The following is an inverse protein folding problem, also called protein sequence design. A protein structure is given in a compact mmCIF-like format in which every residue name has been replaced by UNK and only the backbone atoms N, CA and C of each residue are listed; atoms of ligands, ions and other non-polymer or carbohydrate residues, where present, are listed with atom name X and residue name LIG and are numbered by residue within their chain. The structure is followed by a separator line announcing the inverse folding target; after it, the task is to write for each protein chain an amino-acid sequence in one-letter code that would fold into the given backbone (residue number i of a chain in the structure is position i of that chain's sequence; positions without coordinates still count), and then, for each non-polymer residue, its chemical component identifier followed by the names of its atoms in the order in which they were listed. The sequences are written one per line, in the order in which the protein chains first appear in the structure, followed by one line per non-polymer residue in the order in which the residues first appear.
data_IF_754279498202
#
_entry.id   IF_754279498202
#
_cell.length_a   1.000
_cell.length_b   1.000
_cell.length_c   1.000
_cell.angle_alpha   90.00
_cell.angle_beta   90.00
_cell.angle_gamma   90.00
#
_symmetry.space_group_name_H-M   'P 1'
#
loop_
_entity.id
_entity.type
_entity.pdbx_description
1 polymer ?
#
# COMPACT_ATOMS: atom_id res chain seq x y z
N UNK A 1 5.98 -0.71 -8.00
CA UNK A 1 6.35 -0.72 -9.75
C UNK A 1 7.78 0.12 -9.82
N UNK A 2 7.98 -0.43 -10.92
CA UNK A 2 9.40 0.14 -11.54
C UNK A 2 9.23 0.72 -13.10
N UNK A 3 10.24 1.35 -13.40
CA UNK A 3 11.02 2.34 -14.89
C UNK A 3 11.22 0.87 -15.67
N UNK A 4 12.58 0.93 -15.30
CA UNK A 4 13.41 -0.52 -16.00
C UNK A 4 13.98 -1.35 -15.46
N UNK A 5 13.86 -1.39 -13.82
CA UNK A 5 14.46 -2.98 -13.75
C UNK A 5 13.18 -3.55 -13.02
N UNK A 6 12.57 -4.99 -13.50
CA UNK A 6 11.86 -5.85 -12.67
C UNK A 6 12.11 -5.94 -11.32
N UNK A 7 11.11 -6.17 -10.51
CA UNK A 7 11.82 -6.76 -9.21
C UNK A 7 10.74 -8.35 -9.01
N UNK A 8 11.67 -8.83 -8.82
CA UNK A 8 10.81 -10.25 -9.28
C UNK A 8 11.31 -11.15 -7.53
N UNK A 9 12.11 -10.61 -6.92
CA UNK A 9 12.78 -10.88 -5.08
C UNK A 9 13.36 -9.83 -4.58
N UNK A 10 13.39 -9.85 -3.42
CA UNK A 10 13.57 -8.84 -2.76
C UNK A 10 15.51 -8.50 -3.08
N UNK A 11 16.01 -9.02 -3.67
CA UNK A 11 17.32 -9.29 -3.84
C UNK A 11 17.46 -7.94 -5.33
N UNK A 12 16.62 -8.14 -6.05
CA UNK A 12 16.48 -7.40 -7.04
C UNK A 12 16.23 -5.45 -6.62
N UNK A 13 16.20 -5.52 -5.45
CA UNK A 13 15.84 -4.04 -5.02
C UNK A 13 17.42 -3.28 -4.65
N UNK A 14 18.51 -3.93 -4.56
CA UNK A 14 19.39 -3.36 -4.25
C UNK A 14 19.89 -2.39 -5.31
N UNK A 15 20.26 -0.96 -4.73
CA UNK A 15 20.67 0.21 -5.46
C UNK A 15 18.89 1.04 -6.13
N UNK A 16 18.51 0.08 -5.91
CA UNK A 16 16.76 0.81 -6.61
C UNK A 16 16.46 1.75 -5.92
N UNK A 17 16.08 3.11 -6.11
CA UNK A 17 15.75 4.13 -5.45
C UNK A 17 14.18 4.00 -5.22
N UNK A 18 13.36 4.06 -4.37
CA UNK A 18 12.19 3.69 -4.40
C UNK A 18 11.95 4.65 -3.46
N UNK A 19 10.32 5.40 -4.58
CA UNK A 19 9.71 6.55 -3.44
C UNK A 19 8.88 6.17 -2.65
N UNK A 20 8.69 6.62 -1.44
CA UNK A 20 7.78 6.15 -0.41
C UNK A 20 6.97 7.20 0.19
N UNK A 21 6.43 7.36 0.82
CA UNK A 21 5.44 8.68 1.72
C UNK A 21 6.27 8.87 2.76
N UNK A 22 6.03 9.95 3.12
CA UNK A 22 7.16 10.08 4.51
C UNK A 22 6.72 9.53 5.86
N UNK A 23 7.00 8.43 5.88
CA UNK A 23 6.73 7.47 6.95
C UNK A 23 7.61 6.77 6.79
N UNK A 24 8.12 6.63 8.68
CA UNK A 24 9.57 5.85 9.33
C UNK A 24 9.02 4.66 8.97
N UNK A 25 8.13 4.48 9.00
CA UNK A 25 7.77 2.02 8.72
C UNK A 25 7.83 2.07 7.15
N UNK A 26 7.37 2.89 6.64
CA UNK A 26 7.51 2.83 4.90
C UNK A 26 9.19 2.82 4.65
N UNK A 27 10.03 3.37 5.14
CA UNK A 27 11.40 3.81 5.03
C UNK A 27 11.99 2.87 5.34
N UNK A 28 11.64 2.26 6.48
CA UNK A 28 12.48 1.26 6.84
C UNK A 28 11.92 -0.54 6.28
N UNK A 29 11.05 -0.14 5.74
CA UNK A 29 9.95 -1.79 4.82
C UNK A 29 11.02 -1.96 4.45
N UNK A 30 11.12 -0.70 2.94
CA UNK A 30 12.06 -0.55 1.86
C UNK A 30 13.77 -0.96 2.27
N UNK A 31 13.55 -0.04 3.17
CA UNK A 31 14.97 -0.66 3.51
C UNK A 31 15.19 -2.32 3.64
N UNK A 32 14.59 -2.74 4.36
CA UNK A 32 14.54 -4.27 5.18
C UNK A 32 14.66 -5.43 3.93
N UNK A 33 13.38 -4.75 2.89
CA UNK A 33 13.52 -5.82 1.28
C UNK A 33 14.39 -5.32 0.52
N UNK A 34 15.87 -4.42 0.82
CA UNK A 34 16.85 -4.34 0.12
C UNK A 34 16.91 -3.11 -0.87
N UNK A 35 15.92 -1.97 -0.55
CA UNK A 35 15.87 -1.03 -1.71
C UNK A 35 16.60 -0.04 -0.76
N UNK A 36 16.38 1.40 -1.42
CA UNK A 36 17.01 2.99 -1.05
C UNK A 36 15.46 3.40 -1.16
N UNK A 37 14.97 3.69 0.34
CA UNK A 37 13.76 4.98 0.31
C UNK A 37 14.30 6.27 0.09
N UNK A 38 13.55 6.83 -0.98
CA UNK A 38 13.07 7.94 -1.50
C UNK A 38 11.91 8.83 -0.71
N UNK A 39 11.90 9.61 -0.07
CA UNK A 39 10.60 10.27 0.76
C UNK A 39 10.69 11.30 -0.48
N UNK A 40 9.28 11.09 -1.23
CA UNK A 40 8.73 12.69 -2.11
C UNK A 40 7.31 12.57 -2.02
N UNK A 41 6.94 13.93 -1.67
CA UNK A 41 5.30 13.93 -2.05
C UNK A 41 4.80 13.62 -2.82
N UNK A 42 3.34 13.07 -2.87
CA UNK A 42 2.34 12.90 -3.91
C UNK A 42 2.67 13.42 -5.48
N UNK A 43 2.71 14.66 -4.88
CA UNK A 43 1.69 15.32 -6.04
C UNK A 43 3.69 15.80 -6.95
N UNK A 44 4.68 15.57 -6.70
CA UNK A 44 6.03 15.48 -6.98
C UNK A 44 6.33 14.18 -8.02
N UNK A 45 6.02 13.13 -7.46
CA UNK A 45 5.88 11.75 -8.29
C UNK A 45 6.10 11.38 -9.02
N UNK A 46 4.97 12.01 -10.15
CA UNK A 46 5.28 11.80 -11.43
C UNK A 46 6.85 12.67 -12.43
N UNK A 47 6.26 13.27 -12.03
CA UNK A 47 7.86 14.19 -12.18
C UNK A 47 9.12 13.39 -11.52
N UNK A 48 9.22 13.12 -10.85
CA UNK A 48 10.24 12.57 -9.69
C UNK A 48 10.34 11.52 -10.73
N UNK A 49 9.72 10.20 -10.77
CA UNK A 49 9.62 9.33 -11.74
C UNK A 49 10.39 9.43 -13.34
N UNK A 50 9.57 10.81 -13.80
CA UNK A 50 10.30 11.33 -15.19
C UNK A 50 11.27 11.50 -15.29
N UNK A 51 12.23 12.20 -14.29
CA UNK A 51 13.24 12.79 -13.93
C UNK A 51 14.41 11.72 -13.45
N UNK A 52 13.86 10.50 -13.45
CA UNK A 52 14.92 9.53 -12.85
C UNK A 52 15.21 9.44 -11.54
N UNK A 53 14.92 10.81 -10.84
CA UNK A 53 15.13 10.82 -9.23
C UNK A 53 14.83 9.80 -8.19
N UNK A 54 14.02 9.13 -8.58
CA UNK A 54 13.52 7.60 -8.12
C UNK A 54 13.20 6.75 -9.53
N UNK A 55 13.92 5.34 -9.27
CA UNK A 55 13.45 4.23 -9.50
C UNK A 55 12.33 3.62 -9.89
N UNK A 56 11.27 3.64 -8.76
CA UNK A 56 10.26 3.48 -8.90
C UNK A 56 9.24 4.02 -7.61
N UNK A 57 8.24 3.43 -6.80
CA UNK A 57 7.42 3.48 -6.24
C UNK A 57 6.90 2.84 -5.43
N UNK A 58 6.68 2.31 -4.73
CA UNK A 58 5.09 1.54 -3.93
C UNK A 58 3.77 2.37 -3.91
N UNK A 59 2.97 1.39 -4.69
CA UNK A 59 1.87 1.89 -3.81
C UNK A 59 0.45 0.82 -4.45
N UNK A 60 -0.73 1.01 -4.66
CA UNK A 60 -1.87 0.54 -4.93
C UNK A 60 -2.00 1.03 -6.08
N UNK A 61 -2.61 0.11 -7.31
CA UNK A 61 -3.23 -0.48 -8.27
C UNK A 61 -4.17 0.70 -8.92
N UNK A 62 -5.07 1.35 -8.13
CA UNK A 62 -5.61 2.58 -8.48
C UNK A 62 -4.82 3.56 -8.40
N UNK A 63 -4.22 3.57 -7.53
CA UNK A 63 -3.33 5.25 -7.62
C UNK A 63 -2.19 5.24 -8.72
N UNK A 64 -1.58 4.29 -9.23
CA UNK A 64 -0.71 3.85 -10.12
C UNK A 64 -1.29 4.22 -11.41
N UNK A 65 -2.61 3.75 -11.56
CA UNK A 65 -2.99 4.26 -12.88
C UNK A 65 -3.74 5.36 -13.07
N UNK A 66 -4.33 5.84 -11.73
CA UNK A 66 -5.25 7.29 -11.95
C UNK A 66 -4.16 7.95 -11.73
N UNK A 67 -2.79 8.38 -11.68
CA UNK A 67 -1.92 9.28 -12.00
C UNK A 67 -1.04 8.69 -12.71
N UNK A 68 -0.90 7.88 -13.52
CA UNK A 68 -0.75 7.67 -14.94
C UNK A 68 1.09 7.42 -14.38
N UNK A 69 1.26 6.75 -13.95
CA UNK A 69 2.86 6.27 -13.59
C UNK A 69 2.86 5.07 -14.66
N UNK A 70 2.16 4.53 -14.89
CA UNK A 70 2.42 3.50 -16.29
C UNK A 70 2.67 3.99 -16.93
N UNK A 71 3.15 5.29 -17.58
CA UNK A 71 3.86 5.85 -18.74
C UNK A 71 5.49 5.56 -18.84
N UNK A 72 5.63 5.97 -17.17
CA UNK A 72 6.93 5.34 -17.05
C UNK A 72 7.45 4.32 -16.58
N UNK A 73 6.67 3.83 -15.62
CA UNK A 73 7.41 2.43 -14.90
C UNK A 73 6.29 1.59 -15.81
N UNK A 74 7.49 0.13 -16.12
CA UNK A 74 6.53 -0.61 -17.12
C UNK A 74 6.36 -1.94 -16.45
N UNK A 75 6.75 -1.99 -14.84
CA UNK A 75 6.90 -3.35 -14.32
C UNK A 75 5.83 -2.96 -13.24
N UNK A 76 4.88 -3.91 -12.32
CA UNK A 76 4.47 -3.58 -11.10
C UNK A 76 4.39 -5.32 -10.56
N UNK A 77 5.20 -5.35 -9.30
CA UNK A 77 5.51 -6.32 -8.79
C UNK A 77 4.50 -6.71 -8.01
N UNK A 78 3.62 -7.68 -7.94
CA UNK A 78 2.80 -7.75 -6.35
C UNK A 78 2.53 -8.79 -5.37
N UNK A 79 3.77 -7.59 -4.98
CA UNK A 79 4.41 -8.41 -3.57
C UNK A 79 3.54 -8.90 -2.24
N UNK A 80 2.51 -7.75 -2.14
CA UNK A 80 1.45 -7.60 -1.22
C UNK A 80 2.26 -6.90 0.20
N UNK A 81 3.27 -5.76 -0.23
CA UNK A 81 4.09 -5.54 1.17
C UNK A 81 3.57 -5.05 2.00
N UNK A 82 2.30 -4.16 1.87
CA UNK A 82 1.50 -3.98 2.65
C UNK A 82 -0.13 -3.54 2.57
N UNK A 83 -1.01 -3.92 3.47
CA UNK A 83 -2.71 -3.58 3.25
C UNK A 83 -3.07 -2.67 4.80
N UNK A 84 -3.38 -1.41 4.10
CA UNK A 84 -3.88 -0.92 4.78
C UNK A 84 -5.31 -0.38 4.88
N UNK A 85 -5.83 -0.59 6.35
CA UNK A 85 -7.00 0.23 6.20
C UNK A 85 -8.14 1.39 6.13
N UNK A 86 -9.04 1.32 5.57
CA UNK A 86 -9.32 2.72 5.56
C UNK A 86 -10.63 2.62 6.25
N UNK A 87 -10.42 3.94 7.39
CA UNK A 87 -11.08 3.67 8.65
C UNK A 87 -12.01 5.17 8.56
N UNK A 88 -13.82 4.93 9.14
CA UNK A 88 -14.61 6.21 9.14
C UNK A 88 -14.19 6.30 10.35
N UNK A 89 -13.80 7.27 10.75
CA UNK A 89 -14.04 8.17 12.14
C UNK A 89 -15.25 9.13 12.70
N UNK A 90 -15.83 9.25 13.50
CA UNK A 90 -16.93 10.34 13.83
C UNK A 90 -16.00 10.77 15.08
N UNK A 91 -16.64 12.11 15.45
CA UNK A 91 -16.04 12.90 16.56
C UNK A 91 -17.01 12.27 18.15
N UNK A 92 -16.39 11.84 18.73
CA UNK A 92 -16.94 11.30 20.56
C UNK A 92 -18.12 12.64 20.81
N UNK A 93 -17.43 13.56 20.30
CA UNK A 93 -18.45 14.93 21.34
C UNK A 93 -19.70 15.14 19.92
N UNK A 94 -19.49 14.91 19.16
CA UNK A 94 -20.68 15.29 18.20
C UNK A 94 -21.25 13.29 18.28
N UNK A 95 -20.64 12.23 18.68
CA UNK A 95 -21.85 10.84 18.68
C UNK A 95 -22.24 10.82 19.66
N UNK A 96 -21.86 11.48 21.12
CA UNK A 96 -22.67 11.58 22.37
C UNK A 96 -23.87 12.81 22.32
N UNK A 97 -23.83 13.30 21.54
CA UNK A 97 -25.23 15.06 21.18
C UNK A 97 -26.00 13.94 20.63
N UNK A 98 -25.89 12.39 19.79
CA UNK A 98 -27.10 12.11 18.79
C UNK A 98 -27.85 11.52 19.33
N UNK A 99 -28.96 11.03 19.17
CA UNK A 99 -30.48 10.97 19.56
C UNK A 99 -29.68 8.73 19.62
N UNK A 100 -30.50 8.54 19.87
CA UNK A 100 -30.52 6.72 19.96
C UNK A 100 -30.48 6.37 18.56
N UNK A 101 -31.60 7.21 18.09
CA UNK A 101 -31.87 6.48 16.32
C UNK A 101 -30.84 7.47 15.84
N UNK A 102 -30.72 8.60 15.51
CA UNK A 102 -29.18 9.17 14.95
C UNK A 102 -28.01 8.29 15.06
N UNK A 103 -28.17 8.19 16.73
CA UNK A 103 -26.72 6.76 16.24
C UNK A 103 -26.72 5.52 15.56
N UNK A 104 -28.03 4.99 15.54
CA UNK A 104 -28.53 3.81 14.86
C UNK A 104 -28.26 4.19 13.26
N UNK A 105 -28.96 5.52 12.92
CA UNK A 105 -28.73 5.63 11.22
C UNK A 105 -27.06 5.99 10.77
N UNK A 106 -26.52 6.63 11.64
CA UNK A 106 -25.01 6.88 11.51
C UNK A 106 -24.25 5.54 11.06
N UNK A 107 -24.52 4.80 12.09
CA UNK A 107 -24.03 3.43 12.46
C UNK A 107 -23.94 2.12 11.14
N UNK A 108 -25.88 2.76 10.73
CA UNK A 108 -25.95 1.88 9.41
C UNK A 108 -25.53 2.59 8.54
N UNK A 109 -25.87 3.92 8.00
CA UNK A 109 -24.38 4.39 6.91
C UNK A 109 -23.87 4.83 7.06
N UNK A 110 -22.52 4.25 7.96
CA UNK A 110 -21.32 3.92 7.76
C UNK A 110 -20.81 2.54 7.33
N UNK A 111 -21.73 1.18 7.92
CA UNK A 111 -21.78 0.04 7.49
C UNK A 111 -21.99 -0.27 6.41
N UNK A 112 -23.43 0.54 5.28
CA UNK A 112 -23.07 0.25 4.27
C UNK A 112 -22.19 1.22 3.25
N UNK A 113 -22.02 2.23 3.55
CA UNK A 113 -20.94 2.66 2.62
C UNK A 113 -19.33 1.74 2.85
N UNK A 114 -18.95 1.85 3.89
CA UNK A 114 -18.01 0.59 3.95
C UNK A 114 -18.08 -0.94 3.39
N UNK A 115 -19.06 -0.92 3.00
CA UNK A 115 -19.54 -2.56 2.00
C UNK A 115 -19.42 -1.89 0.80
N UNK A 116 -20.19 -0.46 0.45
CA UNK A 116 -20.21 -0.28 -0.65
C UNK A 116 -18.73 0.32 -1.41
N UNK A 117 -18.14 0.72 -0.72
CA UNK A 117 -16.24 1.24 -0.63
C UNK A 117 -15.22 0.05 -1.56
N UNK A 118 -15.84 -1.34 -0.52
CA UNK A 118 -15.06 -2.02 -0.93
C UNK A 118 -15.00 -3.03 -2.49
N UNK A 119 -16.54 -2.91 -2.58
CA UNK A 119 -16.84 -3.69 -4.26
C UNK A 119 -16.61 -2.89 -5.28
N UNK A 120 -16.51 -1.12 -5.05
CA UNK A 120 -16.01 -0.36 -5.98
C UNK A 120 -14.53 0.13 -5.84
N UNK A 121 -13.85 -0.56 -4.65
CA UNK A 121 -12.92 -0.65 -4.72
C UNK A 121 -11.87 -1.83 -5.38
N UNK A 122 -12.67 -3.12 -5.45
CA UNK A 122 -12.67 -4.15 -6.05
C UNK A 122 -12.53 -4.00 -7.11
N UNK A 123 -13.68 -3.52 -7.55
CA UNK A 123 -14.01 -3.18 -9.52
C UNK A 123 -12.67 -2.19 -10.23
N UNK A 124 -12.37 -1.11 -9.24
CA UNK A 124 -11.22 -0.16 -9.38
C UNK A 124 -9.73 -0.54 -9.35
N UNK A 125 -9.65 -1.42 -8.67
CA UNK A 125 -8.75 -2.63 -8.63
C UNK A 125 -8.24 -3.56 -10.19
N UNK A 126 -9.64 -3.83 -10.35
CA UNK A 126 -9.48 -5.09 -11.26
C UNK A 126 -9.52 -4.19 -12.77
N UNK A 127 -10.34 -3.46 -12.84
CA UNK A 127 -9.84 -2.34 -13.84
C UNK A 127 -8.94 -1.34 -14.02
N UNK A 128 -7.74 -0.76 -13.07
CA UNK A 128 -6.79 -0.52 -13.49
C UNK A 128 -5.51 -1.62 -13.68
N UNK A 129 -6.02 -2.82 -13.04
CA UNK A 129 -4.88 -4.12 -13.86
C UNK A 129 -5.17 -4.43 -15.18
N UNK A 130 -6.45 -4.51 -15.45
CA UNK A 130 -6.71 -4.85 -17.23
C UNK A 130 -6.20 -3.43 -18.39
N UNK A 131 -6.10 -2.44 -17.47
CA UNK A 131 -5.99 -1.17 -18.38
C UNK A 131 -4.23 -0.73 -18.32
N UNK A 132 -3.71 -1.12 -17.30
CA UNK A 132 -2.22 -0.84 -17.33
C UNK A 132 -1.50 -2.11 -18.19
N UNK A 133 -2.35 -3.36 -17.95
CA UNK A 133 -1.66 -4.27 -18.79
C UNK A 133 -2.14 -4.07 -19.99
N UNK A 134 -3.06 -3.50 -20.87
CA UNK A 134 -3.29 -2.95 -22.67
C UNK A 134 -2.60 -1.78 -22.39
N UNK A 135 -2.24 -1.02 -21.50
CA UNK A 135 -1.29 0.24 -21.60
C UNK A 135 0.20 -0.43 -21.97
N UNK A 136 0.34 -2.07 -21.46
CA UNK A 136 1.72 -2.38 -22.07
C UNK A 136 2.75 -2.62 -20.36
N UNK A 137 2.28 -2.57 -19.32
CA UNK A 137 2.54 -2.70 -17.87
C UNK A 137 3.10 -4.39 -17.93
N UNK A 138 3.99 -4.67 -17.25
CA UNK A 138 4.32 -6.37 -17.50
C UNK A 138 3.98 -6.48 -15.85
N UNK A 139 2.99 -7.16 -15.27
CA UNK A 139 3.10 -7.42 -14.33
C UNK A 139 3.41 -9.04 -13.49
N UNK A 140 4.55 -8.83 -12.40
CA UNK A 140 4.97 -9.18 -12.03
C UNK A 140 4.45 -10.32 -10.69
N UNK A 141 4.35 -11.46 -11.21
CA UNK A 141 3.67 -12.51 -9.59
C UNK A 141 4.96 -13.12 -8.82
N UNK A 142 5.70 -12.07 -7.72
CA UNK A 142 6.61 -12.66 -6.87
C UNK A 142 6.45 -13.99 -5.69
N UNK A 143 7.41 -14.69 -5.33
CA UNK A 143 7.29 -15.07 -3.77
C UNK A 143 7.11 -14.72 -3.24
N UNK A 144 5.83 -14.46 -2.53
CA UNK A 144 5.28 -13.46 -1.39
C UNK A 144 6.22 -13.82 -0.13
N UNK A 145 6.01 -15.45 0.14
CA UNK A 145 7.10 -15.96 1.17
C UNK A 145 8.70 -15.15 1.33
N UNK A 146 9.04 -14.73 0.02
CA UNK A 146 10.64 -14.74 -0.14
C UNK A 146 10.72 -13.02 0.65
N UNK A 147 9.53 -12.03 0.25
CA UNK A 147 9.41 -10.52 0.89
C UNK A 147 8.58 -10.48 2.33
N UNK A 148 8.25 -11.22 2.91
CA UNK A 148 7.29 -11.78 3.93
C UNK A 148 8.98 -11.94 4.78
N UNK A 149 9.70 -12.74 4.12
CA UNK A 149 10.76 -13.27 5.28
C UNK A 149 11.92 -12.34 5.19
N UNK A 150 11.81 -11.42 4.36
CA UNK A 150 12.88 -10.09 4.47
C UNK A 150 12.48 -9.10 5.26
N UNK A 151 11.24 -8.93 5.72
CA UNK A 151 10.74 -8.14 7.00
C UNK A 151 10.61 -8.29 7.90
N UNK A 152 10.62 -9.86 8.51
CA UNK A 152 11.07 -10.35 9.35
C UNK A 152 11.69 -9.30 10.30
N UNK A 153 13.04 -9.04 10.46
CA UNK A 153 13.83 -8.52 11.33
C UNK A 153 13.22 -6.97 11.64
N UNK A 154 12.40 -6.29 10.99
CA UNK A 154 11.26 -4.84 11.31
C UNK A 154 9.98 -5.45 11.99
N UNK A 155 9.62 -6.66 12.16
CA UNK A 155 8.50 -6.92 12.59
C UNK A 155 9.04 -7.47 14.21
N UNK A 156 10.15 -7.92 14.18
CA UNK A 156 11.06 -8.42 15.16
C UNK A 156 11.03 -7.42 16.21
N UNK A 157 11.58 -5.94 15.52
CA UNK A 157 11.51 -4.59 16.04
C UNK A 157 10.21 -4.29 17.10
N UNK A 158 9.44 -4.24 16.40
CA UNK A 158 7.89 -3.76 16.75
C UNK A 158 7.34 -4.85 17.75
N UNK A 159 7.84 -6.04 17.55
CA UNK A 159 7.27 -6.99 18.75
C UNK A 159 7.31 -6.78 19.95
N UNK A 160 8.54 -6.23 20.36
CA UNK A 160 9.12 -5.98 21.62
C UNK A 160 8.40 -4.48 21.94
N UNK A 161 8.12 -3.60 21.06
CA UNK A 161 7.19 -2.26 21.46
C UNK A 161 5.62 -2.20 21.67
N UNK A 162 4.74 -1.07 21.80
CA UNK A 162 3.81 -1.04 22.25
C UNK A 162 2.93 -1.31 21.36
N UNK A 163 3.23 -1.96 19.76
CA UNK A 163 2.53 -2.62 18.87
C UNK A 163 2.97 -3.82 18.63
N UNK A 164 3.17 -4.61 20.01
CA UNK A 164 3.67 -6.06 19.91
C UNK A 164 2.25 -6.70 20.56
N UNK A 165 1.63 -6.59 20.95
CA UNK A 165 0.36 -6.72 21.31
C UNK A 165 -0.77 -6.70 20.33
N UNK A 166 -0.89 -5.68 19.48
CA UNK A 166 -1.81 -6.06 18.29
C UNK A 166 -0.97 -6.75 16.79
N UNK A 167 0.32 -6.96 17.18
CA UNK A 167 0.93 -7.86 16.12
C UNK A 167 0.53 -9.17 16.11
N UNK A 168 0.89 -9.75 17.63
CA UNK A 168 0.36 -11.38 18.17
C UNK A 168 -0.97 -11.33 17.16
N UNK A 169 -1.68 -10.51 18.06
CA UNK A 169 -3.33 -10.80 17.63
C UNK A 169 -3.73 -11.07 16.09
N UNK A 170 -3.22 -9.85 15.42
CA UNK A 170 -3.42 -9.77 13.69
C UNK A 170 -2.75 -11.13 13.14
N UNK A 171 -1.88 -12.07 13.99
CA UNK A 171 -1.36 -13.16 13.70
C UNK A 171 -1.96 -14.28 13.81
N UNK A 172 -3.01 -14.34 14.85
CA UNK A 172 -4.03 -15.07 15.47
C UNK A 172 -4.84 -15.32 14.26
N UNK A 173 -5.37 -13.86 14.09
CA UNK A 173 -6.12 -14.31 13.17
C UNK A 173 -6.29 -14.82 11.49
N UNK A 174 -4.80 -14.98 11.22
CA UNK A 174 -4.37 -15.62 10.07
C UNK A 174 -4.45 -14.88 8.63
N UNK A 175 -3.80 -15.22 7.45
CA UNK A 175 -4.11 -14.55 6.16
C UNK A 175 -5.53 -14.94 6.09
N UNK A 176 -6.37 -13.95 5.33
CA UNK A 176 -7.23 -14.20 4.96
C UNK A 176 -7.71 -15.44 3.53
#
# INVERSE_FOLDING_TARGET
YTSEKPIRTPGDLAGVKIRVMNSRTAMEMIRVLGGSPTPIAWEELYTALQQGTVDGAENNLPSFYSSRHFEICRYFTLDAHTRIPDIVMLSEWTWERLTAQQRAWVTAAARDASAFQRAVWDEATRNAYISAKEAGVEFIEPDKAAFVAAVQPMLARYENGPAGEFLRRIRELGEP
#
